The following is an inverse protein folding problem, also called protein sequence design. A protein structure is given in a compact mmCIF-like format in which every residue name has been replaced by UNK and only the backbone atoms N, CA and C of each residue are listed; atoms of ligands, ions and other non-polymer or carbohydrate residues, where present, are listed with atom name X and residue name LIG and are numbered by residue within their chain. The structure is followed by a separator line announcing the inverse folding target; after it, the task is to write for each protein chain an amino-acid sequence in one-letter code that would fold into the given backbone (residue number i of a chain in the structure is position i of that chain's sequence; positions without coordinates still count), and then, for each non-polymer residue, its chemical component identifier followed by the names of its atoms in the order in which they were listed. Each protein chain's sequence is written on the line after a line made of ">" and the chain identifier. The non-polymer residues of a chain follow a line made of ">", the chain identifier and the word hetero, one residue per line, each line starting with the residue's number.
data_IF_892779383523
#
_entry.id   IF_892779383523
#
_cell.length_a   1.000
_cell.length_b   1.000
_cell.length_c   1.000
_cell.angle_alpha   90.00
_cell.angle_beta   90.00
_cell.angle_gamma   90.00
#
_symmetry.space_group_name_H-M   'P 1'
#
loop_
_entity.id
_entity.type
_entity.pdbx_description
1 polymer ?
#
# COMPACT_ATOMS: atom_id res chain seq x y z
N UNK A 1 54.83 13.89 24.04
CA UNK A 1 53.76 13.76 25.26
C UNK A 1 53.08 15.33 24.96
N UNK A 2 51.76 15.28 24.11
CA UNK A 2 51.07 16.46 24.24
C UNK A 2 49.77 16.09 23.75
N UNK A 3 48.99 16.08 23.65
CA UNK A 3 47.48 15.83 23.12
C UNK A 3 46.41 16.86 22.83
N UNK A 4 45.49 18.04 22.83
CA UNK A 4 44.98 18.26 21.52
C UNK A 4 44.50 19.05 21.22
N UNK A 5 44.86 19.88 19.42
CA UNK A 5 43.66 21.59 19.84
C UNK A 5 42.59 21.13 18.83
N UNK A 6 41.45 21.28 18.95
CA UNK A 6 40.18 21.66 18.26
C UNK A 6 40.20 21.72 16.63
N UNK A 7 39.12 20.87 15.89
CA UNK A 7 38.52 21.49 14.90
C UNK A 7 36.85 20.61 14.70
N UNK A 8 35.69 21.28 14.97
CA UNK A 8 34.83 22.00 13.78
C UNK A 8 35.09 22.22 12.75
N UNK A 9 33.85 21.06 12.18
CA UNK A 9 33.33 21.21 10.97
C UNK A 9 31.91 21.47 10.29
N UNK A 10 31.36 22.00 9.77
CA UNK A 10 29.91 22.21 9.83
C UNK A 10 28.93 21.45 8.63
N UNK A 11 27.24 21.12 8.72
CA UNK A 11 26.82 20.49 7.67
C UNK A 11 26.85 21.30 6.46
N UNK A 12 26.33 19.99 5.32
CA UNK A 12 26.24 19.65 4.03
C UNK A 12 24.61 18.88 4.22
N UNK A 13 23.51 19.51 3.92
CA UNK A 13 22.20 18.78 3.81
C UNK A 13 22.20 18.44 2.39
N UNK A 14 22.01 17.41 1.38
CA UNK A 14 22.09 17.25 -0.27
C UNK A 14 20.66 16.00 0.35
N UNK A 15 19.88 16.79 -0.47
CA UNK A 15 18.20 16.21 -1.55
C UNK A 15 18.64 15.43 -2.46
N UNK A 16 18.05 13.96 -2.25
CA UNK A 16 17.99 13.20 -3.56
C UNK A 16 16.90 12.09 -2.97
N UNK A 17 16.02 12.36 -4.57
CA UNK A 17 14.94 11.74 -4.55
C UNK A 17 15.19 10.31 -5.42
N UNK A 18 13.94 9.47 -4.84
CA UNK A 18 14.22 8.20 -5.41
C UNK A 18 13.30 7.48 -6.48
N UNK A 19 13.40 6.76 -7.28
CA UNK A 19 11.97 6.27 -8.25
C UNK A 19 12.12 5.00 -8.07
N UNK A 20 10.76 4.35 -7.83
CA UNK A 20 10.29 3.15 -8.69
C UNK A 20 11.04 1.79 -7.59
N UNK A 21 10.08 1.41 -7.04
CA UNK A 21 10.78 0.50 -5.84
C UNK A 21 10.41 -1.32 -6.51
N UNK A 22 11.26 -2.46 -5.84
CA UNK A 22 10.95 -3.62 -6.41
C UNK A 22 11.29 -3.94 -4.77
N UNK A 23 10.64 -4.91 -4.20
CA UNK A 23 11.07 -5.56 -2.73
C UNK A 23 11.48 -7.02 -3.10
N UNK A 24 12.55 -7.43 -2.64
CA UNK A 24 13.00 -8.58 -2.39
C UNK A 24 12.74 -9.82 -1.10
N UNK A 25 12.35 -10.74 -1.38
CA UNK A 25 12.53 -11.74 -0.21
C UNK A 25 13.56 -12.16 0.08
N UNK A 26 13.96 -12.40 0.96
CA UNK A 26 14.79 -13.50 1.74
C UNK A 26 14.50 -14.62 2.06
N UNK A 27 14.93 -15.79 1.58
CA UNK A 27 14.45 -17.13 2.24
C UNK A 27 15.77 -17.78 3.37
N UNK A 28 14.89 -18.49 4.14
CA UNK A 28 14.97 -18.66 5.06
C UNK A 28 16.01 -20.15 4.98
N UNK A 29 17.50 -20.09 5.43
CA UNK A 29 18.00 -21.59 6.44
C UNK A 29 18.11 -22.41 5.59
N UNK A 30 19.41 -23.31 5.12
CA UNK A 30 19.69 -24.22 4.68
C UNK A 30 21.14 -24.67 4.40
N UNK A 31 22.13 -24.76 5.24
CA UNK A 31 23.81 -24.39 5.18
C UNK A 31 23.77 -26.30 3.67
N UNK A 32 24.53 -25.98 2.74
CA UNK A 32 25.96 -26.61 2.71
C UNK A 32 27.11 -25.78 2.77
N UNK A 33 28.25 -26.19 2.94
CA UNK A 33 29.68 -25.28 3.31
C UNK A 33 30.51 -25.27 1.89
N UNK A 34 31.24 -23.88 1.68
CA UNK A 34 32.43 -23.93 0.85
C UNK A 34 33.24 -22.29 1.44
N UNK A 35 34.66 -22.70 1.23
CA UNK A 35 35.72 -22.23 2.08
C UNK A 35 35.94 -20.49 2.12
N UNK A 36 36.58 -20.03 3.22
CA UNK A 36 36.45 -18.29 3.16
C UNK A 36 37.31 -18.07 2.32
N UNK A 37 36.79 -16.98 1.39
CA UNK A 37 37.41 -16.30 0.68
C UNK A 37 37.55 -14.71 1.47
N UNK A 38 38.70 -14.56 2.70
CA UNK A 38 39.16 -13.16 2.35
C UNK A 38 38.21 -12.06 2.92
N UNK A 39 38.22 -11.55 4.06
CA UNK A 39 38.37 -10.20 4.92
C UNK A 39 38.77 -9.07 3.63
N UNK A 40 37.26 -8.57 3.15
CA UNK A 40 37.10 -7.29 2.14
C UNK A 40 35.54 -7.09 2.03
N UNK A 41 35.01 -6.38 2.29
CA UNK A 41 34.28 -5.10 1.39
C UNK A 41 32.80 -4.95 2.54
N UNK A 42 33.05 -3.60 2.13
CA UNK A 42 32.12 -2.81 2.25
C UNK A 42 31.01 -2.66 3.26
N UNK A 43 31.10 -1.89 4.21
CA UNK A 43 30.04 -0.96 4.85
C UNK A 43 29.96 0.39 3.60
N UNK A 44 29.13 0.26 2.75
CA UNK A 44 28.61 1.61 1.95
C UNK A 44 27.52 0.93 1.90
N UNK A 45 26.75 2.20 1.97
CA UNK A 45 25.56 2.16 1.81
C UNK A 45 25.05 2.32 0.49
N UNK A 46 24.15 1.30 0.27
CA UNK A 46 23.55 1.07 -0.94
C UNK A 46 22.27 2.10 -1.16
N UNK A 47 22.85 2.74 -1.55
CA UNK A 47 21.72 4.15 -2.11
C UNK A 47 20.86 3.48 -2.48
N UNK A 48 19.72 3.26 -2.45
CA UNK A 48 18.17 2.54 -2.95
C UNK A 48 17.72 1.87 -2.34
N UNK A 49 18.65 0.65 -1.59
CA UNK A 49 17.56 0.11 -0.95
C UNK A 49 17.04 0.02 0.34
N UNK A 50 16.50 0.32 0.83
CA UNK A 50 15.58 0.55 2.02
C UNK A 50 15.26 -0.78 2.94
N UNK A 51 16.10 -1.31 3.80
CA UNK A 51 15.87 -2.28 4.78
C UNK A 51 14.38 -2.72 4.90
N UNK A 52 14.28 -4.06 4.74
CA UNK A 52 12.94 -4.19 5.07
C UNK A 52 12.52 -4.32 6.57
N UNK A 53 13.51 -4.22 7.60
CA UNK A 53 13.13 -3.77 8.55
C UNK A 53 13.28 -1.91 9.17
N UNK A 54 13.72 -1.10 8.28
CA UNK A 54 13.27 0.17 8.81
C UNK A 54 12.14 0.29 8.15
N UNK A 55 11.02 0.17 7.34
CA UNK A 55 9.96 0.04 6.75
C UNK A 55 8.89 -0.78 7.37
N UNK A 56 9.04 -1.82 7.93
CA UNK A 56 8.31 -2.51 8.66
C UNK A 56 8.86 -4.07 9.23
N UNK A 57 9.38 -3.24 10.69
CA UNK A 57 9.48 -3.71 12.00
C UNK A 57 8.97 -5.08 12.75
N UNK A 58 7.48 -5.23 12.41
CA UNK A 58 7.05 -6.38 12.58
C UNK A 58 6.32 -7.21 11.60
N UNK A 59 6.21 -8.08 11.62
CA UNK A 59 5.86 -9.20 10.83
C UNK A 59 4.52 -10.21 10.84
N UNK A 60 3.86 -9.98 9.99
CA UNK A 60 2.06 -10.79 10.07
C UNK A 60 1.52 -9.92 10.63
N UNK A 61 0.03 -10.71 11.10
CA UNK A 61 -0.75 -9.85 11.87
C UNK A 61 -0.74 -8.54 12.75
N UNK A 62 -1.00 -7.73 12.61
CA UNK A 62 -1.12 -6.67 13.89
C UNK A 62 -1.09 -7.23 15.25
N UNK A 63 -0.67 -7.06 16.24
CA UNK A 63 -0.36 -7.54 17.73
C UNK A 63 -0.55 -6.30 18.45
N UNK A 64 -1.15 -6.33 19.58
CA UNK A 64 -0.81 -5.49 21.17
C UNK A 64 0.01 -5.96 22.16
N UNK A 65 -0.10 -5.39 23.40
CA UNK A 65 0.43 -5.81 24.80
C UNK A 65 -0.56 -6.97 25.16
N UNK A 66 -1.98 -7.08 24.74
CA UNK A 66 -2.45 -8.39 24.43
C UNK A 66 -2.74 -9.77 24.56
N UNK A 67 -2.03 -9.59 23.39
CA UNK A 67 -1.27 -10.70 22.69
C UNK A 67 -0.30 -11.52 22.99
N UNK A 68 -0.29 -12.57 23.36
CA UNK A 68 0.39 -13.88 24.07
C UNK A 68 0.16 -15.46 22.66
N UNK A 69 1.70 -15.47 22.58
CA UNK A 69 1.46 -17.17 21.49
C UNK A 69 1.04 -18.00 22.79
N UNK A 70 0.03 -19.14 21.87
CA UNK A 70 -0.65 -20.24 22.59
C UNK A 70 0.18 -21.17 22.30
N UNK A 71 1.37 -21.90 22.42
CA UNK A 71 2.13 -22.97 21.94
C UNK A 71 1.67 -24.02 21.30
N UNK A 72 0.53 -24.27 21.89
CA UNK A 72 -0.52 -25.54 20.98
C UNK A 72 -0.51 -25.19 19.84
N UNK A 73 -1.17 -23.85 19.70
CA UNK A 73 -1.98 -23.90 18.67
C UNK A 73 -1.49 -23.15 17.70
N UNK A 74 0.33 -22.58 17.74
CA UNK A 74 1.35 -22.45 17.27
C UNK A 74 0.83 -21.06 16.82
N UNK A 75 -0.35 -20.31 17.77
CA UNK A 75 -0.92 -19.09 16.90
C UNK A 75 -0.65 -18.07 18.21
N UNK A 76 -1.49 -16.95 17.74
CA UNK A 76 -1.19 -15.78 19.06
C UNK A 76 -2.55 -15.59 19.05
N UNK A 77 -3.10 -15.53 20.38
CA UNK A 77 -3.94 -15.12 20.99
C UNK A 77 -4.18 -13.95 22.00
N UNK A 78 -5.12 -12.82 21.19
CA UNK A 78 -4.91 -11.44 21.48
C UNK A 78 -6.89 -11.21 21.98
N UNK A 79 -6.54 -10.21 23.29
CA UNK A 79 -8.02 -10.21 23.88
C UNK A 79 -8.60 -8.89 23.36
N UNK A 80 -7.79 -7.66 23.33
CA UNK A 80 -8.08 -6.70 22.82
C UNK A 80 -8.34 -6.31 21.61
N UNK A 81 -7.83 -6.81 20.51
CA UNK A 81 -8.13 -6.51 19.18
C UNK A 81 -9.70 -7.45 18.20
N UNK A 82 -10.10 -6.80 17.82
CA UNK A 82 -11.34 -7.47 17.04
C UNK A 82 -11.10 -7.82 15.52
N UNK A 83 -10.22 -9.17 15.44
CA UNK A 83 -9.94 -9.74 14.23
C UNK A 83 -11.24 -9.84 13.93
N UNK A 84 -10.85 -9.73 11.56
CA UNK A 84 -11.65 -9.88 11.17
C UNK A 84 -11.11 -10.76 9.98
N UNK A 85 -12.47 -11.39 9.04
CA UNK A 85 -11.88 -11.14 7.99
C UNK A 85 -12.28 -10.44 6.56
N UNK A 86 -11.29 -9.90 6.17
CA UNK A 86 -11.05 -9.36 4.88
C UNK A 86 -10.64 -10.18 3.62
N UNK A 87 -11.58 -9.66 2.50
CA UNK A 87 -11.67 -10.51 1.05
C UNK A 87 -11.12 -9.42 0.57
N UNK A 88 -10.47 -9.77 -0.56
CA UNK A 88 -9.55 -8.55 -1.45
C UNK A 88 -9.72 -9.53 -3.06
N UNK A 89 -10.51 -8.97 -3.88
CA UNK A 89 -10.86 -9.86 -5.38
C UNK A 89 -10.57 -9.12 -6.46
N UNK A 90 -10.31 -9.34 -7.24
CA UNK A 90 -10.53 -8.76 -8.55
C UNK A 90 -11.00 -9.82 -9.85
N UNK A 91 -11.94 -8.34 -10.07
CA UNK A 91 -13.17 -9.07 -10.84
C UNK A 91 -13.11 -9.01 -11.99
N UNK A 92 -11.83 -9.00 -13.08
CA UNK A 92 -11.31 -8.52 -14.17
C UNK A 92 -11.26 -9.92 -14.39
N UNK A 93 -11.61 -9.86 -16.37
CA UNK A 93 -11.71 -11.21 -17.19
C UNK A 93 -10.84 -12.21 -16.66
N UNK A 94 -9.44 -11.52 -16.37
CA UNK A 94 -8.02 -12.59 -16.24
C UNK A 94 -8.06 -12.42 -15.04
N UNK A 95 -9.11 -12.82 -14.05
CA UNK A 95 -8.79 -13.57 -12.51
C UNK A 95 -8.49 -14.43 -12.60
N UNK A 96 -8.16 -15.49 -13.10
CA UNK A 96 -7.63 -16.66 -13.06
C UNK A 96 -6.25 -16.54 -13.73
N UNK A 97 -5.85 -15.74 -14.41
CA UNK A 97 -4.80 -16.23 -14.79
C UNK A 97 -3.61 -15.39 -14.55
N UNK A 98 -4.10 -13.52 -14.68
CA UNK A 98 -3.18 -12.88 -13.60
C UNK A 98 -3.13 -12.69 -12.13
N UNK A 99 -1.52 -12.25 -11.79
CA UNK A 99 -1.42 -12.50 -10.48
C UNK A 99 -1.23 -11.16 -9.90
N UNK A 100 -1.99 -11.10 -8.75
CA UNK A 100 -2.05 -10.01 -7.70
C UNK A 100 -0.93 -9.72 -6.77
N UNK A 101 -0.81 -11.25 -6.52
CA UNK A 101 0.14 -12.34 -5.29
C UNK A 101 1.72 -11.42 -5.56
N UNK A 102 2.20 -11.32 -4.39
CA UNK A 102 2.15 -10.93 -2.92
C UNK A 102 1.20 -9.75 -2.95
N UNK A 103 0.27 -9.53 -1.92
CA UNK A 103 -0.29 -8.28 -1.61
C UNK A 103 0.45 -8.30 0.20
N UNK A 104 0.92 -6.43 -0.19
CA UNK A 104 1.28 -5.98 0.80
C UNK A 104 0.10 -5.72 1.76
N UNK A 105 -0.27 -5.62 2.98
CA UNK A 105 -0.90 -4.91 3.91
C UNK A 105 -0.31 -4.62 5.56
N UNK A 106 -0.57 -3.25 4.91
CA UNK A 106 0.39 -3.30 6.27
C UNK A 106 -0.40 -1.92 7.32
N UNK A 107 -0.23 -2.59 8.52
CA UNK A 107 -1.37 -1.86 9.58
C UNK A 107 -0.40 -1.13 10.50
N UNK A 108 -1.21 -0.10 10.14
CA UNK A 108 -0.76 1.29 11.46
C UNK A 108 0.44 1.33 10.75
N UNK A 109 1.04 1.92 9.24
CA UNK A 109 1.95 2.44 8.04
C UNK A 109 2.96 3.40 9.83
N UNK A 110 4.02 2.74 9.72
CA UNK A 110 5.26 3.78 10.27
C UNK A 110 5.64 3.13 11.44
N UNK A 111 6.69 3.27 12.37
CA UNK A 111 7.94 2.74 13.00
C UNK A 111 6.97 1.51 14.01
N UNK A 112 6.01 1.92 14.02
CA UNK A 112 5.20 0.51 14.93
C UNK A 112 3.89 -0.24 13.70
N UNK A 113 4.21 0.10 12.96
CA UNK A 113 3.80 -0.86 11.41
C UNK A 113 3.42 -2.51 11.93
N UNK A 114 2.93 -3.36 11.08
CA UNK A 114 2.79 -4.31 11.24
C UNK A 114 2.99 -4.73 9.68
N UNK A 115 3.96 -5.48 8.87
CA UNK A 115 3.05 -6.20 7.69
C UNK A 115 2.70 -7.48 7.56
N UNK A 116 1.68 -8.01 7.26
CA UNK A 116 1.50 -9.05 6.44
C UNK A 116 1.55 -9.49 4.93
N UNK A 117 2.18 -10.61 4.23
CA UNK A 117 1.51 -10.69 2.84
C UNK A 117 0.98 -11.70 2.79
N UNK A 118 0.24 -11.49 1.19
CA UNK A 118 -0.74 -12.45 1.56
C UNK A 118 -0.65 -12.97 0.10
N UNK A 119 -0.88 -14.24 -0.05
CA UNK A 119 -0.72 -15.34 -1.32
C UNK A 119 -1.93 -15.63 -1.63
N UNK A 120 -2.28 -15.85 -2.77
CA UNK A 120 -3.50 -16.31 -3.67
C UNK A 120 -3.88 -18.06 -3.12
N UNK A 121 -5.47 -18.44 -3.39
CA UNK A 121 -5.21 -19.58 -3.53
C UNK A 121 -4.63 -20.61 -4.43
N UNK A 122 -5.06 -21.98 -4.00
CA UNK A 122 -4.08 -23.06 -5.07
C UNK A 122 -5.03 -23.10 -6.21
N UNK A 123 -3.83 -23.28 -7.07
CA UNK A 123 -4.49 -23.36 -8.54
C UNK A 123 -6.16 -24.59 -8.48
N UNK A 124 -6.99 -24.11 -9.25
CA UNK A 124 -8.17 -24.50 -9.47
C UNK A 124 -8.59 -25.71 -10.15
N UNK A 125 -7.79 -25.91 -11.24
CA UNK A 125 -7.56 -26.69 -12.30
C UNK A 125 -6.70 -27.92 -12.62
N UNK A 126 -7.38 -29.20 -12.92
CA UNK A 126 -6.04 -30.01 -13.59
C UNK A 126 -6.25 -29.93 -15.03
N UNK A 127 -5.30 -29.77 -15.94
CA UNK A 127 -5.60 -29.10 -17.31
C UNK A 127 -4.32 -30.56 -18.03
N UNK A 128 -4.95 -31.48 -18.78
CA UNK A 128 -3.96 -32.41 -19.58
C UNK A 128 -2.61 -33.34 -18.79
N UNK A 129 -3.34 -33.53 -17.50
CA UNK A 129 -2.15 -34.20 -16.62
C UNK A 129 -1.63 -33.23 -15.56
N UNK A 130 -1.49 -31.70 -15.49
CA UNK A 130 -0.91 -30.83 -14.74
C UNK A 130 -1.54 -30.07 -13.82
N UNK A 131 -1.41 -29.52 -13.51
CA UNK A 131 -1.96 -27.96 -12.87
C UNK A 131 -2.08 -26.87 -13.70
N UNK A 132 -3.10 -26.47 -14.16
CA UNK A 132 -3.83 -25.53 -14.93
C UNK A 132 -2.94 -24.11 -15.02
N UNK A 133 -2.53 -24.08 -13.70
CA UNK A 133 -2.12 -22.47 -13.12
C UNK A 133 -3.12 -21.35 -13.26
N UNK A 134 -4.36 -21.73 -12.91
CA UNK A 134 -5.50 -21.23 -13.08
C UNK A 134 -5.82 -21.05 -11.51
N UNK A 135 -5.53 -19.80 -11.23
CA UNK A 135 -6.05 -19.52 -9.68
C UNK A 135 -6.71 -18.02 -9.74
N UNK A 136 -8.18 -18.40 -8.85
CA UNK A 136 -8.75 -17.05 -8.73
C UNK A 136 -7.94 -16.49 -8.20
N UNK A 137 -8.38 -15.00 -8.05
CA UNK A 137 -7.54 -13.89 -7.69
C UNK A 137 -8.39 -13.52 -6.46
N UNK A 138 -8.79 -14.50 -5.74
CA UNK A 138 -9.11 -14.14 -4.70
C UNK A 138 -8.09 -14.01 -3.30
N UNK A 139 -7.96 -13.06 -2.34
CA UNK A 139 -6.95 -12.88 -1.34
C UNK A 139 -7.69 -12.94 -0.09
N UNK A 140 -7.52 -13.91 1.13
CA UNK A 140 -7.58 -13.77 2.55
C UNK A 140 -7.08 -12.84 3.06
N UNK A 141 -7.49 -11.79 3.99
CA UNK A 141 -6.69 -11.52 5.23
C UNK A 141 -7.28 -11.47 6.67
N UNK A 142 -6.62 -11.47 7.34
CA UNK A 142 -7.26 -11.02 8.87
C UNK A 142 -6.52 -9.59 8.88
N UNK A 143 -7.56 -9.18 9.41
CA UNK A 143 -7.21 -7.49 9.83
C UNK A 143 -8.03 -7.10 11.31
N UNK A 144 -7.84 -5.97 11.92
CA UNK A 144 -8.58 -5.69 12.75
C UNK A 144 -9.15 -4.64 12.92
N UNK A 145 -10.13 -4.31 13.24
CA UNK A 145 -11.21 -2.91 12.96
C UNK A 145 -10.70 -2.09 13.48
N UNK A 146 -11.26 -0.96 13.13
CA UNK A 146 -10.61 0.52 13.76
C UNK A 146 -9.25 1.00 13.79
N UNK A 147 -8.69 0.55 12.16
CA UNK A 147 -7.38 0.29 12.50
C UNK A 147 -7.26 1.34 10.94
N UNK A 148 -6.05 2.07 10.18
CA UNK A 148 -5.94 2.12 8.89
C UNK A 148 -5.04 1.09 8.78
N UNK A 149 -4.86 0.48 7.56
CA UNK A 149 -4.16 0.16 6.19
C UNK A 149 -3.80 0.45 5.27
N UNK A 150 -2.43 0.22 5.27
CA UNK A 150 -2.07 0.34 3.72
C UNK A 150 -1.65 -0.72 2.59
N UNK A 151 -2.43 -1.10 1.21
CA UNK A 151 -1.47 -2.08 0.71
C UNK A 151 -1.80 -2.03 -0.89
N UNK A 152 -0.60 -2.32 -0.82
CA UNK A 152 0.02 -2.43 -2.43
C UNK A 152 0.46 -4.29 -2.70
N UNK A 153 0.40 -3.81 -4.08
CA UNK A 153 -0.27 -5.52 -4.81
C UNK A 153 1.23 -5.29 -5.63
N UNK A 154 2.21 -6.58 -5.44
CA UNK A 154 3.68 -6.13 -6.75
C UNK A 154 2.95 -6.29 -8.43
N UNK A 155 1.92 -6.74 -8.34
CA UNK A 155 1.70 -6.01 -9.97
C UNK A 155 0.61 -5.02 -10.14
N UNK A 156 0.08 -5.00 -11.17
CA UNK A 156 -0.36 -4.01 -11.73
C UNK A 156 -2.20 -3.82 -10.89
N UNK A 157 -2.78 -3.35 -10.15
CA UNK A 157 -3.75 -3.24 -9.71
C UNK A 157 -5.10 -3.69 -10.65
N UNK A 158 -5.99 -4.25 -10.33
CA UNK A 158 -7.20 -4.98 -11.42
C UNK A 158 -7.68 -3.84 -11.91
N UNK A 159 -8.52 -3.86 -13.04
CA UNK A 159 -9.59 -2.87 -13.85
C UNK A 159 -10.85 -2.78 -12.29
N UNK A 160 -11.19 -4.09 -11.80
CA UNK A 160 -12.13 -4.08 -10.83
C UNK A 160 -11.62 -4.66 -9.72
N UNK A 161 -11.55 -3.63 -8.76
CA UNK A 161 -10.89 -4.03 -7.13
C UNK A 161 -12.51 -4.34 -6.10
N UNK A 162 -12.27 -5.90 -5.69
CA UNK A 162 -13.47 -5.95 -5.13
C UNK A 162 -13.12 -6.13 -3.54
N UNK A 163 -13.61 -5.63 -2.64
CA UNK A 163 -13.36 -5.60 -1.42
C UNK A 163 -14.32 -5.67 -0.25
N UNK A 164 -14.61 -6.84 0.74
CA UNK A 164 -15.58 -7.01 2.08
C UNK A 164 -15.10 -7.60 3.04
N UNK A 165 -15.74 -7.12 4.15
CA UNK A 165 -15.31 -7.14 5.22
C UNK A 165 -16.73 -8.11 6.02
N UNK A 166 -17.07 -9.59 5.34
CA UNK A 166 -17.72 -10.45 5.73
C UNK A 166 -18.21 -10.63 7.63
N UNK A 167 -18.78 -11.32 7.91
CA UNK A 167 -19.48 -11.63 8.87
C UNK A 167 -19.30 -10.82 10.15
N UNK A 168 -19.16 -8.99 9.85
CA UNK A 168 -18.94 -8.19 10.50
C UNK A 168 -20.14 -7.16 10.47
N UNK A 169 -20.15 -6.53 11.53
CA UNK A 169 -21.09 -5.24 11.32
C UNK A 169 -20.84 -3.76 11.08
N UNK A 170 -22.16 -3.51 10.22
CA UNK A 170 -21.52 -2.03 10.19
C UNK A 170 -21.49 -0.88 10.90
N UNK A 171 -21.14 -1.30 12.25
CA UNK A 171 -20.37 -0.33 13.31
C UNK A 171 -18.95 -0.68 13.11
N UNK A 172 -18.24 -1.44 12.89
CA UNK A 172 -17.04 -1.87 12.53
C UNK A 172 -16.54 -1.92 10.94
N UNK A 173 -15.27 -0.99 11.11
CA UNK A 173 -14.44 -0.33 9.87
C UNK A 173 -13.03 -0.09 9.92
N UNK A 174 -12.40 -0.70 8.71
CA UNK A 174 -11.18 -0.54 8.65
C UNK A 174 -10.95 1.05 7.64
N UNK A 175 -9.97 1.86 7.45
CA UNK A 175 -9.51 3.21 6.24
C UNK A 175 -8.25 1.77 5.64
N UNK A 176 -8.00 2.17 4.40
CA UNK A 176 -7.76 1.52 3.33
C UNK A 176 -7.07 2.21 2.49
N UNK A 177 -5.63 2.44 2.81
CA UNK A 177 -4.69 3.44 2.23
C UNK A 177 -4.07 2.36 0.55
N UNK A 178 -5.02 2.34 -0.70
CA UNK A 178 -4.10 1.12 -1.76
C UNK A 178 -3.36 2.14 -2.72
N UNK A 179 -2.29 1.28 -2.79
CA UNK A 179 -1.45 2.00 -3.86
C UNK A 179 -2.01 1.60 -5.31
N UNK A 180 -1.84 3.16 -5.91
CA UNK A 180 -2.57 3.06 -7.52
C UNK A 180 -1.53 3.25 -8.80
N UNK A 181 -0.58 2.78 -9.30
CA UNK A 181 1.04 3.35 -9.41
C UNK A 181 0.71 4.22 -10.94
N UNK A 182 -0.52 4.03 -11.27
CA UNK A 182 -1.58 5.01 -13.08
C UNK A 182 -2.24 6.39 -12.13
N UNK A 183 -1.73 7.50 -13.09
CA UNK A 183 -2.85 8.47 -12.38
C UNK A 183 -4.10 8.43 -13.33
N UNK A 184 -5.11 7.41 -13.15
CA UNK A 184 -6.39 6.61 -13.59
C UNK A 184 -7.51 7.80 -12.69
N UNK A 185 -8.42 7.34 -13.12
CA UNK A 185 -9.97 7.75 -12.31
C UNK A 185 -9.85 6.51 -11.39
N UNK A 186 -10.52 6.24 -10.46
CA UNK A 186 -10.75 5.67 -9.46
C UNK A 186 -12.11 5.82 -8.92
N UNK A 187 -13.38 4.90 -9.42
CA UNK A 187 -14.47 5.38 -9.08
C UNK A 187 -15.01 4.22 -8.18
N UNK A 188 -15.55 4.39 -7.01
CA UNK A 188 -15.99 3.81 -5.77
C UNK A 188 -17.28 3.60 -5.88
N UNK A 189 -17.66 1.86 -6.02
CA UNK A 189 -18.71 1.69 -5.85
C UNK A 189 -19.20 0.98 -4.23
N UNK A 190 -20.15 1.55 -3.93
CA UNK A 190 -20.68 0.55 -2.33
C UNK A 190 -22.07 0.39 -2.95
N UNK A 191 -22.00 -1.40 -2.95
CA UNK A 191 -23.54 -2.41 -3.30
C UNK A 191 -24.19 -1.81 -4.34
N UNK A 192 -23.15 -1.49 -5.57
CA UNK A 192 -22.95 -0.88 -6.70
C UNK A 192 -23.67 0.52 -7.21
N UNK A 193 -23.56 1.47 -6.17
CA UNK A 193 -24.10 2.32 -5.91
C UNK A 193 -22.56 3.45 -5.61
N UNK A 194 -23.09 4.34 -6.91
CA UNK A 194 -21.32 5.05 -6.72
C UNK A 194 -21.46 6.14 -5.79
N UNK A 195 -20.21 6.22 -5.48
CA UNK A 195 -19.89 7.35 -3.98
C UNK A 195 -18.91 8.10 -4.61
N UNK A 196 -19.06 9.59 -5.09
CA UNK A 196 -18.38 10.78 -5.41
C UNK A 196 -16.80 10.76 -4.23
N UNK A 197 -15.77 10.88 -4.53
CA UNK A 197 -14.59 11.34 -4.06
C UNK A 197 -15.00 12.85 -2.94
N UNK A 198 -14.38 12.91 -2.27
CA UNK A 198 -14.34 13.79 -0.84
C UNK A 198 -14.06 15.17 -1.58
N UNK A 199 -12.79 15.01 -2.52
CA UNK A 199 -12.71 16.10 -3.05
C UNK A 199 -13.44 16.67 -4.57
N UNK A 200 -14.13 16.03 -4.57
CA UNK A 200 -15.23 16.47 -6.01
C UNK A 200 -15.33 17.97 -5.99
N UNK A 201 -15.12 18.49 -6.84
CA UNK A 201 -15.60 20.15 -7.40
C UNK A 201 -17.47 20.14 -8.04
N UNK A 202 -18.42 20.65 -6.93
CA UNK A 202 -19.60 20.83 -7.21
C UNK A 202 -19.53 21.36 -7.59
N UNK A 203 -19.12 22.53 -8.05
CA UNK A 203 -19.24 24.10 -8.87
C UNK A 203 -18.51 23.63 -10.09
N UNK A 204 -18.01 22.96 -10.53
CA UNK A 204 -17.44 22.61 -11.57
C UNK A 204 -18.33 22.15 -13.14
N UNK A 205 -18.16 22.40 -13.85
CA UNK A 205 -18.81 21.45 -15.30
C UNK A 205 -18.38 20.08 -15.38
N UNK A 206 -18.71 19.27 -15.08
CA UNK A 206 -18.30 17.61 -14.95
C UNK A 206 -17.69 17.15 -14.39
N UNK A 207 -16.58 16.48 -14.40
CA UNK A 207 -16.11 15.47 -13.32
C UNK A 207 -14.97 15.98 -13.11
N UNK A 208 -14.61 17.28 -12.13
CA UNK A 208 -13.40 17.40 -11.46
C UNK A 208 -13.12 17.45 -10.25
N UNK A 209 -11.61 17.39 -9.61
CA UNK A 209 -11.47 17.08 -8.39
C UNK A 209 -10.85 18.16 -7.80
N UNK A 210 -11.02 18.85 -6.74
CA UNK A 210 -10.44 19.87 -5.97
C UNK A 210 -9.03 19.43 -5.82
N UNK A 211 -7.82 20.66 -6.06
CA UNK A 211 -6.24 20.23 -5.95
C UNK A 211 -5.86 19.58 -4.67
N UNK A 212 -4.88 19.05 -4.34
CA UNK A 212 -4.35 18.46 -3.25
C UNK A 212 -3.96 20.43 -2.42
N UNK A 213 -4.13 20.48 -1.30
CA UNK A 213 -3.85 21.96 -0.48
C UNK A 213 -2.88 21.29 0.45
N UNK A 214 -1.96 21.81 0.01
CA UNK A 214 -0.37 21.60 1.20
C UNK A 214 -0.59 21.87 2.35
N UNK A 215 -1.26 23.39 2.52
CA UNK A 215 -1.44 23.67 3.66
C UNK A 215 -2.47 22.99 4.77
N UNK A 216 -3.58 22.11 4.31
CA UNK A 216 -4.40 21.13 5.08
C UNK A 216 -4.45 19.96 4.28
N UNK A 217 -2.98 18.90 4.13
CA UNK A 217 -2.93 17.84 4.03
C UNK A 217 -3.88 17.17 4.16
N UNK A 218 -4.76 17.01 4.87
CA UNK A 218 -5.50 15.80 5.85
C UNK A 218 -7.12 16.06 5.56
N UNK A 219 -7.44 17.60 4.92
CA UNK A 219 -8.79 17.72 4.83
C UNK A 219 -9.88 16.82 4.04
N UNK A 220 -9.83 16.03 3.18
CA UNK A 220 -9.96 15.23 2.25
C UNK A 220 -9.48 13.27 2.64
N UNK A 221 -9.38 13.22 3.60
CA UNK A 221 -8.82 12.13 3.82
C UNK A 221 -9.71 11.48 4.96
N UNK A 222 -10.27 9.98 4.41
CA UNK A 222 -11.02 9.68 5.00
C UNK A 222 -10.89 8.93 6.60
N UNK A 223 -11.80 9.19 7.88
CA UNK A 223 -11.50 8.40 9.06
C UNK A 223 -12.57 7.65 9.80
N UNK A 224 -12.23 6.52 10.03
CA UNK A 224 -12.74 5.45 10.94
C UNK A 224 -14.91 5.60 11.17
N UNK A 225 -14.59 6.86 11.44
CA UNK A 225 -16.03 7.82 11.73
C UNK A 225 -17.41 7.58 10.50
N UNK A 226 -16.21 8.07 9.05
CA UNK A 226 -16.80 8.16 8.07
C UNK A 226 -17.46 7.11 7.38
N UNK A 227 -18.69 7.71 6.40
CA UNK A 227 -19.27 6.71 6.28
C UNK A 227 -18.86 5.54 4.78
N UNK A 228 -19.26 4.42 5.32
CA UNK A 228 -18.50 3.47 3.89
C UNK A 228 -18.75 3.98 2.72
N UNK A 229 -17.50 3.78 2.11
CA UNK A 229 -17.00 4.11 0.74
C UNK A 229 -17.01 5.76 0.42
N UNK A 230 -16.57 6.51 1.56
CA UNK A 230 -16.10 8.05 1.53
C UNK A 230 -14.81 7.69 1.30
N UNK A 231 -14.03 8.15 0.23
CA UNK A 231 -13.06 8.12 -0.92
C UNK A 231 -12.34 9.23 -0.65
N UNK A 232 -10.83 9.03 -0.93
CA UNK A 232 -10.19 10.10 -1.62
C UNK A 232 -8.84 9.60 -2.16
N UNK A 233 -8.77 10.37 -3.74
CA UNK A 233 -7.44 9.73 -4.85
C UNK A 233 -6.47 10.62 -4.39
N UNK A 234 -5.45 9.95 -3.55
CA UNK A 234 -4.51 11.13 -3.47
C UNK A 234 -3.31 11.05 -4.37
N UNK A 235 -2.95 11.71 -5.32
CA UNK A 235 -2.39 11.50 -6.54
C UNK A 235 -0.96 12.11 -6.37
N UNK A 236 -0.44 12.54 -5.44
CA UNK A 236 0.86 12.64 -4.65
C UNK A 236 1.53 11.62 -4.42
N UNK A 237 0.73 10.99 -3.65
CA UNK A 237 0.97 9.54 -2.96
C UNK A 237 1.25 8.21 -4.02
N UNK A 238 -0.14 8.65 -4.73
CA UNK A 238 -0.57 7.39 -5.67
C UNK A 238 -1.66 6.49 -4.92
N UNK A 239 -2.52 6.97 -3.47
CA UNK A 239 -3.01 5.98 -2.73
C UNK A 239 -4.49 6.36 -3.16
N UNK A 240 -5.39 5.43 -3.08
CA UNK A 240 -6.83 5.49 -2.83
C UNK A 240 -7.24 5.16 -1.79
N UNK A 241 -7.75 6.05 -0.79
CA UNK A 241 -7.96 5.93 0.54
C UNK A 241 -9.18 5.91 0.44
N UNK A 242 -9.86 5.04 0.97
CA UNK A 242 -11.32 4.38 1.60
C UNK A 242 -11.58 4.21 2.54
N UNK A 243 -13.06 4.11 2.87
CA UNK A 243 -13.85 3.38 4.09
C UNK A 243 -14.18 2.10 3.99
N UNK A 244 -13.76 1.33 3.99
CA UNK A 244 -14.62 -0.31 4.40
C UNK A 244 -15.34 -0.81 6.03
N UNK A 245 -16.15 -1.26 5.39
CA UNK A 245 -17.33 -1.63 6.74
C UNK A 245 -17.82 -2.48 6.30
N UNK A 246 -17.98 -3.06 7.80
CA UNK A 246 -19.57 -4.68 7.77
C UNK A 246 -20.33 -4.74 7.16
N UNK A 247 -20.62 -5.91 6.21
CA UNK A 247 -21.94 -5.59 5.55
C UNK A 247 -22.33 -5.12 4.46
N UNK A 248 -21.38 -4.64 3.37
CA UNK A 248 -21.06 -3.98 2.31
C UNK A 248 -20.09 -4.91 1.57
N UNK A 249 -20.35 -4.43 0.37
CA UNK A 249 -19.41 -4.67 -1.01
C UNK A 249 -18.58 -3.36 -1.32
N UNK A 250 -17.43 -3.40 -1.37
CA UNK A 250 -17.21 -2.27 -2.19
C UNK A 250 -16.24 -2.46 -3.52
N UNK A 251 -16.78 -1.94 -4.43
CA UNK A 251 -16.04 -1.86 -5.22
C UNK A 251 -15.07 -0.93 -6.06
N UNK A 252 -13.82 -1.00 -6.35
CA UNK A 252 -12.91 0.34 -6.82
C UNK A 252 -12.37 -0.01 -8.43
N UNK A 253 -13.15 0.64 -9.48
CA UNK A 253 -13.38 0.56 -10.90
C UNK A 253 -12.31 1.59 -11.25
N UNK A 254 -11.46 1.02 -12.08
CA UNK A 254 -10.51 1.83 -13.01
C UNK A 254 -10.96 2.31 -14.18
N UNK A 255 -11.42 3.74 -14.29
CA UNK A 255 -11.36 4.41 -15.40
C UNK A 255 -10.18 5.07 -15.85
N UNK A 256 -10.41 5.12 -17.30
CA UNK A 256 -9.20 5.35 -18.24
C UNK A 256 -9.69 6.82 -18.45
N UNK A 257 -8.49 7.71 -18.27
CA UNK A 257 -8.69 9.44 -17.97
C UNK A 257 -7.63 9.86 -19.33
N UNK A 258 -7.93 10.60 -20.14
CA UNK A 258 -6.65 11.02 -20.57
C UNK A 258 -6.28 12.85 -19.76
N UNK A 259 -5.27 12.42 -19.06
CA UNK A 259 -4.21 13.31 -18.11
C UNK A 259 -3.37 14.24 -19.41
N UNK A 260 -3.94 15.42 -20.05
CA UNK A 260 -2.79 16.25 -20.73
C UNK A 260 -2.10 16.94 -19.65
N UNK A 261 -0.15 16.18 -19.32
CA UNK A 261 0.57 16.43 -18.60
C UNK A 261 0.86 18.03 -19.48
N UNK A 262 1.17 18.78 -20.06
CA UNK A 262 2.10 20.22 -20.45
C UNK A 262 2.77 20.57 -19.77
N UNK A 263 4.20 19.38 -20.11
CA UNK A 263 5.29 20.34 -19.96
C UNK A 263 5.80 21.45 -20.44
N UNK A 264 5.86 22.72 -19.62
CA UNK A 264 6.19 24.08 -20.63
C UNK A 264 7.68 23.53 -20.20
N UNK A 265 8.57 23.98 -21.14
CA UNK A 265 10.27 23.55 -21.22
C UNK A 265 10.47 24.64 -21.49
N UNK A 266 10.50 25.46 -20.41
CA UNK A 266 10.85 27.22 -20.57
C UNK A 266 12.41 27.39 -21.02
N UNK A 267 12.78 27.87 -21.93
CA UNK A 267 14.51 28.43 -22.46
C UNK A 267 14.67 29.06 -21.09
N UNK A 268 16.14 28.87 -20.54
CA UNK A 268 16.39 29.99 -19.57
C UNK A 268 16.64 31.47 -19.74
N UNK A 269 17.00 31.89 -20.99
CA UNK A 269 16.72 32.86 -21.69
C UNK A 269 15.65 33.53 -21.90
N UNK A 270 14.52 32.66 -22.03
CA UNK A 270 12.91 33.39 -21.66
C UNK A 270 12.82 33.82 -20.20
N UNK A 271 12.85 33.14 -19.49
CA UNK A 271 12.25 33.31 -18.50
C UNK A 271 13.52 34.67 -17.61
N UNK A 272 14.70 34.50 -17.75
CA UNK A 272 15.71 35.55 -17.17
C UNK A 272 15.57 37.04 -18.56
N UNK A 273 14.84 37.17 -19.44
CA UNK A 273 14.64 38.14 -19.96
C UNK A 273 13.83 39.57 -19.49
N UNK A 274 12.42 38.88 -18.63
CA UNK A 274 11.77 39.85 -17.86
C UNK A 274 12.02 40.53 -16.61
N UNK A 275 13.40 40.56 -16.03
CA UNK A 275 13.55 40.72 -14.88
C UNK A 275 14.34 42.41 -14.58
N UNK A 276 14.64 42.66 -15.88
CA UNK A 276 15.13 44.06 -16.14
C UNK A 276 14.36 45.11 -17.47
#
# INVERSE_FOLDING_TARGET
>A
MCTPLNNYAQNTTTTTTCRSMTLKEDAATGSPSWPPSSNESQSQCRDGEIEAADKFPNKGIVRDASCAVVPSWQAWKCFSLRCRLMIIESIDTDTEVWRLSPIALIANPGPSGYVDLLNGPMDRGWCAGYMCQERISTFFSVVVTGMTYEMAMTSTPPQVLCLHLPHSPSSEAVVLRIFFPKPQRYDIYVDSVFVPPANLNISAAGYQLLPEDPTHPQAFLPTLDNVVGTNYFQRSAKLVHVVLRGGHVLDIKTTPVITLTSGLMVKEDEFMSRTL
#
